data_IF_706017359069
#
_entry.id   IF_706017359069
#
_cell.length_a   1.000
_cell.length_b   1.000
_cell.length_c   1.000
_cell.angle_alpha   90.00
_cell.angle_beta   90.00
_cell.angle_gamma   90.00
#
_symmetry.space_group_name_H-M   'P 1'
#
loop_
_entity.id
_entity.type
_entity.pdbx_description
1 polymer ?
#
# COMPACT_ATOMS: atom_id res chain seq x y z
N UNK A 1 -1.05 29.93 -14.80
CA UNK A 1 -1.17 29.40 -14.02
C UNK A 1 -0.62 28.02 -14.52
N UNK A 2 0.63 27.34 -13.93
CA UNK A 2 1.30 25.43 -14.64
C UNK A 2 -0.23 24.73 -13.74
N UNK A 3 -0.95 24.58 -14.90
CA UNK A 3 -2.16 23.00 -14.63
C UNK A 3 -0.87 21.97 -13.91
N UNK A 4 -0.57 21.88 -12.63
CA UNK A 4 -0.43 20.76 -12.19
C UNK A 4 -0.38 19.49 -12.72
N UNK A 5 -0.03 18.45 -13.36
CA UNK A 5 -0.31 17.22 -13.78
C UNK A 5 -1.07 16.17 -12.62
N UNK A 6 -2.28 16.27 -13.03
CA UNK A 6 -2.54 15.67 -11.64
C UNK A 6 -2.25 14.09 -11.53
N UNK A 7 -1.79 13.98 -10.13
CA UNK A 7 -1.15 12.59 -10.44
C UNK A 7 -2.07 11.20 -10.24
N UNK A 8 -1.31 10.65 -11.38
CA UNK A 8 -1.83 9.21 -12.03
C UNK A 8 -2.63 8.21 -11.08
N UNK A 9 -2.15 8.14 -9.80
CA UNK A 9 -3.10 8.28 -8.39
C UNK A 9 -4.49 8.30 -8.08
N UNK A 10 -5.07 10.18 -8.33
CA UNK A 10 -5.40 10.73 -8.00
C UNK A 10 -6.89 10.26 -9.11
N UNK A 11 -6.10 9.59 -10.07
CA UNK A 11 -7.34 9.48 -11.13
C UNK A 11 -8.07 8.16 -11.08
N UNK A 12 -6.74 7.07 -10.46
CA UNK A 12 -7.61 5.81 -9.85
C UNK A 12 -8.85 6.10 -8.80
N UNK A 13 -8.55 6.94 -8.06
CA UNK A 13 -9.30 7.53 -6.80
C UNK A 13 -10.51 7.55 -7.53
N UNK A 14 -10.78 8.14 -8.58
CA UNK A 14 -12.04 8.38 -9.23
C UNK A 14 -13.30 7.29 -9.92
N UNK A 15 -12.80 6.29 -10.08
CA UNK A 15 -13.02 4.75 -10.48
C UNK A 15 -13.67 4.22 -9.29
N UNK A 16 -13.59 5.10 -7.98
CA UNK A 16 -14.01 4.30 -6.75
C UNK A 16 -15.84 4.23 -6.66
N UNK A 17 -16.02 2.86 -6.35
CA UNK A 17 -17.79 3.13 -5.83
C UNK A 17 -17.86 4.07 -4.65
N UNK A 18 -19.26 3.95 -4.40
CA UNK A 18 -19.77 4.70 -2.52
C UNK A 18 -19.28 3.19 -2.05
N UNK A 19 -18.60 3.47 -0.88
CA UNK A 19 -17.70 2.26 0.41
C UNK A 19 -17.76 2.95 1.13
N UNK A 20 -17.79 2.12 2.13
CA UNK A 20 -17.35 2.50 3.88
C UNK A 20 -16.20 2.73 4.22
N UNK A 21 -15.49 3.63 4.92
CA UNK A 21 -14.32 4.11 5.40
C UNK A 21 -15.00 3.47 6.90
N UNK A 22 -15.36 3.77 7.40
CA UNK A 22 -15.80 2.79 8.63
C UNK A 22 -17.33 2.38 8.76
N UNK A 23 -17.60 1.21 9.16
CA UNK A 23 -18.96 0.33 8.71
C UNK A 23 -20.38 1.16 9.57
N UNK A 24 -21.08 1.67 9.26
CA UNK A 24 -22.53 2.32 10.20
C UNK A 24 -22.24 1.20 11.41
N UNK A 25 -22.40 1.46 12.50
CA UNK A 25 -22.87 1.05 14.02
C UNK A 25 -21.53 0.46 14.13
N UNK A 26 -20.35 0.43 13.51
CA UNK A 26 -19.15 -0.28 13.99
C UNK A 26 -18.02 0.85 14.53
N UNK A 27 -17.45 0.23 15.52
CA UNK A 27 -16.00 1.01 15.87
C UNK A 27 -15.14 1.17 14.24
N UNK A 28 -14.66 1.98 14.35
CA UNK A 28 -13.23 1.99 12.82
C UNK A 28 -12.20 1.10 12.94
N UNK A 29 -12.20 0.02 12.31
CA UNK A 29 -11.60 -0.58 11.81
C UNK A 29 -10.69 -0.53 10.93
N UNK A 30 -9.52 -0.28 10.64
CA UNK A 30 -8.76 0.14 8.99
C UNK A 30 -9.06 -1.44 8.41
N UNK A 31 -8.87 -2.55 9.01
CA UNK A 31 -8.82 -3.86 8.21
C UNK A 31 -10.46 -4.43 7.44
N UNK A 32 -11.29 -3.41 8.24
CA UNK A 32 -12.55 -3.43 7.42
C UNK A 32 -13.25 -2.55 6.78
N UNK A 33 -11.95 -1.21 6.88
CA UNK A 33 -12.49 -0.15 5.61
C UNK A 33 -12.80 -0.90 3.91
N UNK A 34 -13.88 -0.73 3.86
CA UNK A 34 -13.78 -0.92 2.36
C UNK A 34 -13.25 -0.20 1.10
N UNK A 35 -13.18 1.10 1.84
CA UNK A 35 -12.25 2.03 0.42
C UNK A 35 -10.93 1.93 1.02
N UNK A 36 -10.03 1.77 1.92
CA UNK A 36 -8.84 0.93 1.88
C UNK A 36 -8.60 -0.28 1.07
N UNK A 37 -9.53 -1.11 1.11
CA UNK A 37 -9.52 -2.45 0.52
C UNK A 37 -9.73 -2.69 -0.70
N UNK A 38 -10.64 -1.51 -1.24
CA UNK A 38 -10.65 -1.42 -2.49
C UNK A 38 -9.67 -0.61 -3.49
N UNK A 39 -8.72 0.46 -2.32
CA UNK A 39 -7.34 0.93 -2.90
C UNK A 39 -6.20 0.48 -2.80
N UNK A 40 -6.03 -0.63 -2.47
CA UNK A 40 -5.25 -1.62 -2.18
C UNK A 40 -5.04 -2.62 -3.34
N UNK A 41 -6.19 -2.70 -4.04
CA UNK A 41 -6.59 -4.03 -5.19
C UNK A 41 -6.32 -3.30 -6.44
N UNK A 42 -5.77 -1.86 -6.00
CA UNK A 42 -5.79 -0.71 -7.64
C UNK A 42 -4.35 -1.19 -8.15
N UNK A 43 -3.61 -1.13 -9.28
CA UNK A 43 -2.40 -1.51 -9.72
C UNK A 43 -1.25 -0.38 -9.23
N UNK A 44 -1.42 1.05 -9.74
CA UNK A 44 -0.93 2.18 -9.69
C UNK A 44 -0.78 2.37 -7.95
N UNK A 45 -2.28 2.21 -7.11
CA UNK A 45 -1.92 2.29 -6.12
C UNK A 45 -0.93 1.39 -5.07
N UNK A 46 -1.17 0.21 -5.70
CA UNK A 46 0.09 -0.90 -5.30
C UNK A 46 1.83 -0.71 -5.63
N UNK A 47 1.18 -0.51 -6.77
CA UNK A 47 2.94 0.22 -6.91
C UNK A 47 3.07 1.51 -6.47
N UNK A 48 2.50 2.59 -6.27
CA UNK A 48 3.08 3.34 -5.50
C UNK A 48 3.26 3.37 -4.25
N UNK A 49 2.59 2.38 -3.48
CA UNK A 49 2.76 2.10 -1.93
C UNK A 49 4.45 1.11 -1.69
N UNK A 50 4.81 -0.23 -2.88
CA UNK A 50 6.14 -0.51 -3.20
C UNK A 50 7.29 0.40 -3.30
N UNK A 51 6.77 1.48 -4.56
CA UNK A 51 8.08 2.42 -4.58
C UNK A 51 8.29 2.97 -3.55
N UNK A 52 7.82 3.70 -2.70
CA UNK A 52 7.97 4.24 -0.96
C UNK A 52 8.50 3.52 -0.20
N UNK A 53 8.02 2.02 -0.27
CA UNK A 53 8.43 0.97 0.94
C UNK A 53 10.19 0.73 -0.06
N UNK A 54 10.59 0.38 -0.65
CA UNK A 54 11.58 0.48 -1.62
C UNK A 54 12.77 1.31 -1.48
N UNK A 55 12.15 2.41 -1.27
CA UNK A 55 13.08 3.84 -1.62
C UNK A 55 13.10 3.85 -0.14
N UNK A 56 12.33 3.25 1.08
CA UNK A 56 12.73 4.09 2.24
C UNK A 56 14.25 3.67 2.77
N UNK A 57 14.84 2.59 1.94
CA UNK A 57 15.64 1.56 3.25
C UNK A 57 15.46 0.69 4.33
N UNK A 58 14.20 0.53 4.58
CA UNK A 58 13.89 -0.40 5.22
C UNK A 58 13.64 -1.72 5.05
N UNK A 59 13.58 -1.94 3.30
CA UNK A 59 14.21 -3.28 2.58
C UNK A 59 15.06 -3.24 1.64
N UNK A 60 16.13 -4.62 1.92
CA UNK A 60 16.33 -5.09 0.72
C UNK A 60 16.42 -6.12 0.22
N UNK A 61 16.42 -6.38 -1.03
CA UNK A 61 16.60 -7.55 -1.86
C UNK A 61 17.78 -8.23 -1.87
N UNK A 62 17.56 -9.59 -1.10
CA UNK A 62 18.26 -10.61 -1.48
C UNK A 62 18.59 -11.54 -2.81
N UNK A 63 19.87 -11.08 -3.76
CA UNK A 63 20.00 -11.79 -4.97
C UNK A 63 20.02 -13.28 -4.99
N UNK A 64 20.57 -13.60 -4.17
CA UNK A 64 20.72 -14.83 -3.94
C UNK A 64 19.20 -16.05 -3.44
N UNK A 65 18.26 -15.58 -2.54
CA UNK A 65 16.97 -15.78 -2.86
C UNK A 65 16.04 -15.46 -3.49
N UNK A 66 16.21 -13.92 -4.08
CA UNK A 66 15.44 -13.56 -5.25
C UNK A 66 14.41 -12.96 -4.24
N UNK A 67 14.47 -12.60 -3.17
CA UNK A 67 13.39 -12.16 -2.42
C UNK A 67 13.88 -10.28 -1.65
N UNK A 68 12.87 -9.89 -1.36
CA UNK A 68 12.67 -8.75 -0.25
C UNK A 68 12.56 -9.10 0.80
N UNK A 69 13.26 -8.12 1.58
CA UNK A 69 13.71 -8.13 3.40
C UNK A 69 13.37 -7.33 3.79
N UNK A 70 13.13 -7.13 5.20
CA UNK A 70 13.23 -6.29 5.86
C UNK A 70 14.52 -5.94 7.04
N UNK A 71 14.57 -4.73 7.07
CA UNK A 71 16.51 -5.03 7.75
C UNK A 71 15.75 -5.61 8.93
N UNK A 72 14.93 -5.04 9.80
CA UNK A 72 15.01 -6.10 11.25
C UNK A 72 14.21 -7.07 11.74
N UNK A 73 14.06 -7.88 10.33
CA UNK A 73 13.83 -9.21 10.06
C UNK A 73 14.58 -9.81 10.76
N UNK A 74 14.81 -10.55 11.45
CA UNK A 74 15.75 -11.69 12.53
C UNK A 74 15.40 -13.16 12.11
N UNK A 75 15.75 -13.79 11.07
CA UNK A 75 14.80 -15.12 11.18
C UNK A 75 15.12 -15.59 12.65
N UNK A 76 14.29 -16.75 12.92
CA UNK A 76 14.23 -17.06 14.24
C UNK A 76 14.91 -18.10 13.90
N UNK A 77 15.90 -18.10 14.49
CA UNK A 77 17.19 -19.35 15.09
C UNK A 77 16.15 -20.52 15.54
N UNK A 78 15.67 -21.09 14.78
CA UNK A 78 15.72 -22.36 15.22
C UNK A 78 16.17 -23.22 16.39
N UNK A 79 15.40 -22.97 17.67
CA UNK A 79 16.28 -23.65 18.87
C UNK A 79 15.47 -25.23 18.61
#
# INVERSE_FOLDING_TARGET
MRKQKRSQLLNVARKMPPLFHTIPGQAFDILQSQVLLWLIKQPDILNFIWNNIKQSGDVFYDPKSGKWQGTDYEKEKNL
#
